data_IF_596519973467
#
_entry.id   IF_596519973467
#
_cell.length_a   1.000
_cell.length_b   1.000
_cell.length_c   1.000
_cell.angle_alpha   90.00
_cell.angle_beta   90.00
_cell.angle_gamma   90.00
#
_symmetry.space_group_name_H-M   'P 1'
#
loop_
_entity.id
_entity.type
_entity.pdbx_description
1 polymer ?
#
# COMPACT_ATOMS: atom_id res chain seq x y z
N UNK A 1 11.93 -13.83 -11.17
CA UNK A 1 12.92 -12.86 -12.30
C UNK A 1 14.34 -12.49 -11.05
N UNK A 2 15.51 -13.71 -11.25
CA UNK A 2 16.51 -13.10 -10.41
C UNK A 2 17.71 -13.88 -11.29
N UNK A 3 18.19 -14.30 -12.55
CA UNK A 3 18.63 -14.99 -12.81
C UNK A 3 19.84 -14.91 -13.68
N UNK A 4 19.78 -13.55 -13.39
CA UNK A 4 21.03 -12.44 -14.31
C UNK A 4 22.25 -12.11 -13.14
N UNK A 5 22.43 -12.43 -12.04
CA UNK A 5 23.71 -11.98 -11.69
C UNK A 5 25.03 -12.71 -11.39
N UNK A 6 25.16 -14.33 -11.61
CA UNK A 6 25.86 -15.17 -11.26
C UNK A 6 27.34 -14.77 -12.27
N UNK A 7 27.50 -14.10 -13.67
CA UNK A 7 28.88 -13.78 -14.60
C UNK A 7 28.89 -13.15 -14.34
N UNK A 8 29.02 -12.01 -13.14
CA UNK A 8 30.16 -11.07 -13.07
C UNK A 8 31.66 -11.34 -12.08
N UNK A 9 31.64 -12.14 -11.67
CA UNK A 9 32.88 -12.74 -10.74
C UNK A 9 33.81 -13.87 -11.21
N UNK A 10 33.82 -14.48 -12.94
CA UNK A 10 34.34 -14.97 -12.56
C UNK A 10 36.00 -14.86 -13.66
N UNK A 11 36.29 -13.23 -13.70
CA UNK A 11 37.80 -13.33 -13.98
C UNK A 11 38.17 -12.27 -13.15
N UNK A 12 38.31 -12.50 -12.00
CA UNK A 12 39.05 -11.17 -11.26
C UNK A 12 40.31 -11.24 -11.30
N UNK A 13 41.34 -10.98 -12.10
CA UNK A 13 42.58 -10.85 -12.56
C UNK A 13 43.19 -9.93 -10.79
N UNK A 14 43.95 -11.00 -10.66
CA UNK A 14 45.22 -11.20 -9.23
C UNK A 14 45.42 -9.81 -9.33
N UNK A 15 45.00 -8.50 -8.48
CA UNK A 15 45.74 -7.24 -8.83
C UNK A 15 47.03 -8.19 -7.78
N UNK A 16 48.39 -7.42 -8.48
CA UNK A 16 49.28 -7.43 -7.54
C UNK A 16 49.29 -6.17 -6.78
N UNK A 17 48.86 -6.37 -5.37
CA UNK A 17 48.77 -5.50 -4.29
C UNK A 17 49.99 -5.22 -4.04
N UNK A 18 50.38 -3.71 -3.81
CA UNK A 18 51.75 -3.69 -3.13
C UNK A 18 51.98 -3.95 -1.49
N UNK A 19 52.85 -4.81 -1.60
CA UNK A 19 52.91 -5.45 -0.06
C UNK A 19 53.37 -4.37 1.04
N UNK A 20 52.40 -3.93 2.13
CA UNK A 20 52.01 -2.99 2.75
C UNK A 20 52.77 -3.81 4.16
N UNK A 21 53.69 -2.69 5.09
CA UNK A 21 54.20 -3.47 6.12
C UNK A 21 52.55 -4.02 6.54
N UNK A 22 53.26 -4.97 8.00
CA UNK A 22 52.00 -5.76 8.77
C UNK A 22 51.01 -4.47 9.44
N UNK A 23 51.62 -3.17 9.75
CA UNK A 23 51.07 -2.44 10.41
C UNK A 23 50.54 -1.17 10.12
N UNK A 24 50.71 -1.12 8.31
CA UNK A 24 50.38 -0.46 7.31
C UNK A 24 48.73 -1.23 7.03
N UNK A 25 48.93 -2.37 7.21
CA UNK A 25 47.85 -3.24 6.51
C UNK A 25 46.89 -3.43 7.79
N UNK A 26 46.83 -3.38 8.94
CA UNK A 26 46.20 -3.63 10.19
C UNK A 26 45.37 -2.19 10.28
N UNK A 27 46.14 -1.04 9.97
CA UNK A 27 45.27 -0.07 9.81
C UNK A 27 44.60 1.06 8.81
N UNK A 28 44.82 0.42 7.66
CA UNK A 28 43.85 0.43 6.45
C UNK A 28 42.87 -0.43 6.80
N UNK A 29 43.26 -2.14 7.42
CA UNK A 29 41.68 -2.77 7.60
C UNK A 29 40.76 -1.97 8.18
N UNK A 30 41.11 -2.07 9.50
CA UNK A 30 40.78 -0.97 10.59
C UNK A 30 39.94 -0.20 10.37
N UNK A 31 40.31 0.49 9.44
CA UNK A 31 39.91 2.28 9.12
C UNK A 31 38.94 1.55 7.63
N UNK A 32 39.32 0.74 7.24
CA UNK A 32 37.73 -0.26 6.40
C UNK A 32 36.92 -0.87 6.64
N UNK A 33 37.25 -1.31 7.94
CA UNK A 33 36.25 -1.95 8.52
C UNK A 33 35.41 -1.13 9.65
N UNK A 34 36.07 0.06 10.01
CA UNK A 34 35.14 0.82 10.58
C UNK A 34 34.27 1.72 9.77
N UNK A 35 34.79 1.88 8.60
CA UNK A 35 33.81 2.58 7.75
C UNK A 35 32.88 1.82 7.06
N UNK A 36 32.94 -0.11 7.02
CA UNK A 36 31.84 -0.87 7.13
C UNK A 36 30.62 -0.85 7.84
N UNK A 37 31.63 -0.44 8.52
CA UNK A 37 29.98 -0.86 10.55
C UNK A 37 29.74 0.83 10.46
N UNK A 38 30.51 1.70 9.69
CA UNK A 38 29.16 2.99 10.16
C UNK A 38 28.23 2.96 8.83
N UNK A 39 28.74 2.24 7.56
CA UNK A 39 27.93 2.61 6.13
C UNK A 39 26.39 1.95 6.69
N UNK A 40 26.73 0.57 7.60
CA UNK A 40 25.91 -0.37 7.75
C UNK A 40 25.11 0.43 9.12
N UNK A 41 25.88 1.11 9.84
CA UNK A 41 24.62 1.61 11.08
C UNK A 41 23.80 3.52 10.14
N UNK A 42 24.39 3.48 9.32
CA UNK A 42 23.65 4.46 8.09
C UNK A 42 22.60 3.95 7.71
N UNK A 43 23.06 2.78 7.22
CA UNK A 43 21.63 2.66 6.27
C UNK A 43 20.54 1.61 7.01
N UNK A 44 20.66 1.54 8.67
CA UNK A 44 19.77 1.04 9.05
C UNK A 44 18.90 1.72 9.67
N UNK A 45 19.72 3.10 9.85
CA UNK A 45 18.99 4.45 10.73
C UNK A 45 18.13 5.07 9.50
N UNK A 46 18.60 5.19 8.41
CA UNK A 46 17.89 5.50 6.72
C UNK A 46 16.79 4.39 6.97
N UNK A 47 16.77 2.99 6.96
CA UNK A 47 15.85 2.15 7.20
C UNK A 47 14.24 2.45 8.19
N UNK A 48 14.89 2.65 9.34
CA UNK A 48 14.21 3.06 10.31
C UNK A 48 13.59 4.09 10.21
N UNK A 49 14.13 5.01 9.93
CA UNK A 49 13.23 6.17 9.42
C UNK A 49 12.04 5.98 8.38
N UNK A 50 12.45 5.01 7.17
CA UNK A 50 11.92 5.43 6.20
C UNK A 50 10.42 4.70 6.54
N UNK A 51 10.54 3.74 7.75
CA UNK A 51 9.62 2.53 8.41
C UNK A 51 8.52 3.10 9.08
N UNK A 52 9.04 4.21 9.81
CA UNK A 52 8.60 5.73 10.94
C UNK A 52 7.24 6.04 9.83
N UNK A 53 7.89 6.66 8.96
CA UNK A 53 6.99 7.78 8.00
C UNK A 53 6.24 7.38 7.12
N UNK A 54 6.64 5.69 6.88
CA UNK A 54 5.57 4.77 5.77
C UNK A 54 4.34 4.01 6.64
N UNK A 55 4.83 3.93 7.97
CA UNK A 55 4.18 3.96 8.85
C UNK A 55 3.02 4.78 9.33
N UNK A 56 3.21 5.61 9.48
CA UNK A 56 2.44 6.88 10.00
C UNK A 56 1.71 7.19 9.13
N UNK A 57 2.43 7.77 7.62
CA UNK A 57 1.53 7.73 6.48
C UNK A 57 0.21 6.68 6.23
N UNK A 58 0.60 5.49 6.02
CA UNK A 58 -0.40 4.18 6.30
C UNK A 58 -1.33 4.28 7.33
N UNK A 59 -1.07 4.71 8.18
CA UNK A 59 -2.27 4.48 9.63
C UNK A 59 -3.39 6.00 9.60
N UNK A 60 -2.60 6.69 8.95
CA UNK A 60 -3.49 8.28 8.84
C UNK A 60 -4.22 7.88 7.26
N UNK A 61 -3.27 7.38 6.35
CA UNK A 61 -4.72 7.21 4.93
C UNK A 61 -6.05 6.05 5.00
N UNK A 62 -5.36 4.61 6.16
CA UNK A 62 -6.61 4.28 6.52
C UNK A 62 -7.37 5.00 7.15
N UNK A 63 -6.85 5.44 8.31
CA UNK A 63 -7.79 6.54 8.90
C UNK A 63 -8.77 7.28 8.08
N UNK A 64 -8.26 8.15 7.19
CA UNK A 64 -8.75 9.17 6.60
C UNK A 64 -9.81 7.73 5.85
N UNK A 65 -9.89 6.96 5.18
CA UNK A 65 -10.36 6.24 4.34
C UNK A 65 -11.16 5.37 5.26
N UNK A 66 -11.34 5.21 6.19
CA UNK A 66 -12.67 4.52 7.14
C UNK A 66 -13.61 5.57 7.44
N UNK A 67 -13.05 6.62 7.95
CA UNK A 67 -13.83 7.70 8.32
C UNK A 67 -14.34 8.61 7.94
N UNK A 68 -13.56 8.55 5.72
CA UNK A 68 -14.49 9.52 4.55
C UNK A 68 -15.59 8.63 4.66
N UNK A 69 -16.53 7.25 4.56
CA UNK A 69 -17.37 6.41 4.23
C UNK A 69 -17.09 5.84 3.12
N UNK A 70 -15.97 5.36 2.90
CA UNK A 70 -15.68 4.23 1.73
C UNK A 70 -17.04 3.69 1.42
N UNK A 71 -17.82 3.44 1.82
CA UNK A 71 -19.46 2.84 1.76
C UNK A 71 -20.10 3.32 0.07
N UNK A 72 -20.05 5.17 0.97
CA UNK A 72 -20.35 5.74 0.10
C UNK A 72 -19.85 6.43 -1.47
N UNK A 73 -18.56 6.08 -1.53
CA UNK A 73 -17.29 6.36 -2.82
C UNK A 73 -18.06 5.23 -3.62
N UNK A 74 -17.16 6.20 -4.61
CA UNK A 74 -17.93 5.45 -6.53
C UNK A 74 -17.16 4.16 -6.51
N UNK A 75 -17.47 2.86 -6.86
CA UNK A 75 -16.58 1.87 -6.65
C UNK A 75 -15.35 1.52 -7.27
N UNK A 76 -15.16 3.00 -8.83
CA UNK A 76 -13.87 2.68 -9.00
C UNK A 76 -12.54 3.40 -8.31
N UNK A 77 -13.19 4.69 -7.57
CA UNK A 77 -12.89 5.03 -6.04
C UNK A 77 -12.41 3.97 -5.08
N UNK A 78 -12.75 3.01 -4.66
CA UNK A 78 -12.73 1.94 -3.46
C UNK A 78 -11.73 1.15 -4.28
N UNK A 79 -11.47 0.69 -5.34
CA UNK A 79 -10.85 -0.21 -6.12
C UNK A 79 -9.82 0.51 -5.85
N UNK A 80 -9.26 1.66 -6.48
CA UNK A 80 -7.84 2.40 -6.23
C UNK A 80 -7.16 2.65 -4.88
N UNK A 81 -8.06 3.21 -3.73
CA UNK A 81 -8.03 3.28 -2.82
C UNK A 81 -7.68 1.71 -2.14
N UNK A 82 -7.99 0.93 -1.90
CA UNK A 82 -7.92 -0.27 -1.59
C UNK A 82 -6.34 -1.01 -2.20
N UNK A 83 -6.30 -0.77 -3.58
CA UNK A 83 -4.95 -1.30 -3.79
C UNK A 83 -3.88 -0.35 -3.45
N UNK A 84 -4.01 1.15 -3.36
CA UNK A 84 -3.20 1.66 -2.25
C UNK A 84 -2.60 1.58 -1.19
N UNK A 85 -3.70 1.24 -0.38
CA UNK A 85 -3.78 0.30 0.99
C UNK A 85 -2.73 -1.11 0.87
N UNK A 86 -2.96 -1.50 -0.03
CA UNK A 86 -2.43 -2.94 -0.08
C UNK A 86 -0.84 -2.30 -0.40
N UNK A 87 -0.65 -1.64 -1.23
CA UNK A 87 1.16 -1.46 -1.72
C UNK A 87 1.71 -0.85 -0.93
N UNK A 88 1.10 -0.07 0.45
CA UNK A 88 1.39 0.48 1.53
C UNK A 88 1.68 -0.52 2.21
N UNK A 89 1.08 -1.45 2.72
CA UNK A 89 1.27 -2.84 3.49
C UNK A 89 2.59 -3.36 2.92
N UNK A 90 2.22 -3.68 1.77
CA UNK A 90 3.46 -4.45 0.83
C UNK A 90 4.73 -4.03 1.22
N UNK A 91 5.07 -2.35 0.88
CA UNK A 91 6.36 -1.63 1.11
C UNK A 91 6.42 -1.73 2.49
N UNK A 92 5.50 -1.20 3.37
CA UNK A 92 5.87 -2.03 4.93
C UNK A 92 6.51 -3.07 5.31
N UNK A 93 6.19 -4.01 4.90
CA UNK A 93 6.56 -5.36 4.79
C UNK A 93 8.54 -5.49 4.32
N UNK A 94 8.14 -4.83 2.90
CA UNK A 94 9.78 -4.57 2.22
C UNK A 94 10.45 -4.22 3.07
N UNK A 95 9.93 -2.45 3.84
CA UNK A 95 11.03 -2.18 4.63
C UNK A 95 11.63 -3.05 5.67
N UNK A 96 10.40 -3.70 6.51
CA UNK A 96 10.51 -4.17 7.86
C UNK A 96 11.89 -5.64 7.45
N UNK A 97 11.33 -6.32 6.46
CA UNK A 97 12.68 -7.25 5.85
C UNK A 97 13.64 -6.46 4.82
N UNK A 98 14.22 -4.77 4.84
CA UNK A 98 15.05 -5.02 4.44
C UNK A 98 16.40 -4.17 6.12
N UNK A 99 15.27 -3.77 7.09
CA UNK A 99 15.97 -3.75 8.03
C UNK A 99 16.19 -4.92 9.28
N UNK A 100 15.50 -5.94 8.58
CA UNK A 100 15.69 -7.58 9.30
C UNK A 100 16.60 -8.37 8.99
N UNK A 101 17.25 -8.02 8.07
CA UNK A 101 18.28 -8.86 7.12
C UNK A 101 19.42 -8.35 7.78
N UNK A 102 19.77 -8.12 9.01
CA UNK A 102 21.06 -8.29 9.33
C UNK A 102 21.80 -9.28 9.14
N UNK A 103 23.23 -9.15 8.82
CA UNK A 103 24.34 -10.56 8.42
C UNK A 103 23.56 -11.65 9.16
N UNK A 104 23.47 -12.71 8.58
CA UNK A 104 23.38 -14.38 9.43
C UNK A 104 24.25 -14.27 9.90
N UNK A 105 24.91 -14.34 11.33
CA UNK A 105 25.96 -14.57 11.46
C UNK A 105 25.44 -16.66 11.90
N UNK A 106 26.67 -16.77 10.51
CA UNK A 106 26.56 -18.28 10.37
C UNK A 106 26.75 -18.97 11.84
N UNK A 107 25.23 -18.78 12.64
CA UNK A 107 25.62 -20.06 13.64
C UNK A 107 26.14 -21.58 13.32
N UNK A 108 26.09 -21.61 12.15
CA UNK A 108 26.78 -23.26 11.79
C UNK A 108 27.97 -23.52 12.83
N UNK A 109 28.34 -22.89 13.37
CA UNK A 109 30.09 -23.01 13.89
C UNK A 109 29.44 -23.72 15.16
N UNK A 110 28.39 -24.88 15.14
CA UNK A 110 28.16 -25.38 16.26
C UNK A 110 29.13 -26.74 16.42
N UNK A 111 30.66 -25.97 17.12
CA UNK A 111 31.06 -27.08 17.75
C UNK A 111 31.71 -28.77 17.14
N UNK A 112 32.23 -28.57 16.14
CA UNK A 112 33.56 -29.62 16.27
C UNK A 112 34.54 -28.79 17.03
N UNK A 113 34.33 -29.76 18.42
CA UNK A 113 35.51 -29.68 19.37
C UNK A 113 36.58 -30.41 19.08
N UNK A 114 36.86 -30.35 17.76
CA UNK A 114 38.18 -30.96 17.97
C UNK A 114 39.51 -30.03 17.98
N UNK A 115 40.58 -30.57 19.02
CA UNK A 115 41.13 -29.98 19.80
C UNK A 115 42.22 -30.04 18.67
N UNK A 116 42.17 -29.48 17.61
CA UNK A 116 43.19 -29.19 16.40
C UNK A 116 44.27 -27.83 16.86
N UNK A 117 45.43 -28.74 17.22
CA UNK A 117 47.02 -28.03 17.79
C UNK A 117 47.62 -26.60 16.74
N UNK A 118 46.79 -25.30 17.47
CA UNK A 118 47.36 -24.29 16.94
C UNK A 118 48.72 -24.24 16.13
N UNK A 119 48.66 -24.80 14.57
CA UNK A 119 49.71 -24.61 13.81
C UNK A 119 49.69 -23.30 14.20
N UNK A 120 50.86 -22.59 13.98
CA UNK A 120 51.15 -20.67 13.73
C UNK A 120 51.18 -20.52 12.11
N UNK A 121 50.11 -21.02 11.38
CA UNK A 121 49.92 -20.45 10.11
C UNK A 121 49.55 -19.07 10.05
N UNK A 122 50.55 -18.56 9.67
CA UNK A 122 50.31 -16.82 9.85
C UNK A 122 49.27 -16.53 8.80
N UNK A 123 47.84 -16.67 9.24
CA UNK A 123 46.70 -15.81 8.25
C UNK A 123 47.28 -14.65 7.80
N UNK A 124 47.16 -14.81 6.34
CA UNK A 124 47.41 -13.65 5.80
C UNK A 124 46.61 -12.74 5.71
N UNK A 125 46.69 -11.75 6.82
CA UNK A 125 45.42 -10.19 7.37
C UNK A 125 44.84 -9.64 5.48
N UNK A 126 45.52 -10.26 4.48
CA UNK A 126 44.99 -9.79 3.19
C UNK A 126 44.24 -10.59 2.60
N UNK A 127 44.35 -11.65 3.28
CA UNK A 127 43.30 -12.86 2.23
C UNK A 127 41.77 -12.79 3.40
N UNK A 128 42.05 -12.44 4.69
CA UNK A 128 41.17 -12.49 5.22
C UNK A 128 40.01 -11.27 5.44
N UNK A 129 41.30 -10.16 5.08
CA UNK A 129 40.07 -8.24 4.42
C UNK A 129 39.71 -8.75 3.22
N UNK A 130 40.09 -9.39 2.34
CA UNK A 130 39.08 -9.97 0.58
C UNK A 130 38.10 -10.42 1.26
N UNK A 131 38.13 -11.65 1.62
CA UNK A 131 37.07 -12.68 1.94
C UNK A 131 36.05 -11.23 2.47
N UNK A 132 36.37 -11.11 3.78
CA UNK A 132 35.82 -9.99 4.87
C UNK A 132 34.81 -8.97 3.20
N UNK A 133 35.46 -8.52 2.34
CA UNK A 133 34.82 -7.53 1.37
C UNK A 133 33.96 -7.77 0.59
N UNK A 134 33.87 -9.71 0.38
CA UNK A 134 33.15 -10.54 -1.23
C UNK A 134 31.57 -10.11 -0.21
N UNK A 135 31.66 -10.84 1.33
CA UNK A 135 31.09 -10.99 2.11
C UNK A 135 29.91 -10.02 2.36
N UNK A 136 30.80 -8.50 2.67
CA UNK A 136 29.48 -7.52 2.71
C UNK A 136 29.06 -7.01 1.45
N UNK A 137 29.55 -6.98 0.62
CA UNK A 137 29.19 -6.67 -1.12
C UNK A 137 27.94 -7.25 -1.42
N UNK A 138 28.09 -8.74 -1.59
CA UNK A 138 26.92 -9.77 -1.64
C UNK A 138 25.40 -8.98 -0.37
N UNK A 139 25.80 -9.08 0.56
CA UNK A 139 25.00 -8.14 1.67
C UNK A 139 24.27 -7.28 0.95
N UNK A 140 25.02 -6.32 0.93
CA UNK A 140 24.87 -5.08 0.78
C UNK A 140 23.50 -5.11 -0.66
N UNK A 141 24.02 -6.11 -2.20
CA UNK A 141 23.17 -6.31 -3.27
C UNK A 141 22.04 -6.42 -2.51
N UNK A 142 21.94 -7.72 -1.52
CA UNK A 142 20.41 -8.04 -1.49
C UNK A 142 19.34 -7.06 -1.18
N UNK A 143 20.67 -6.02 0.16
CA UNK A 143 19.34 -5.15 0.67
C UNK A 143 19.28 -3.90 -0.46
N UNK A 144 19.88 -3.42 -0.81
CA UNK A 144 19.51 -2.62 -2.01
C UNK A 144 18.37 -2.90 -2.86
N UNK A 145 18.83 -4.07 -3.25
CA UNK A 145 17.75 -4.49 -4.19
C UNK A 145 16.38 -4.43 -3.10
N UNK A 146 16.22 -4.86 -1.81
CA UNK A 146 14.75 -4.97 -1.34
C UNK A 146 14.05 -3.69 -0.90
N UNK A 147 15.45 -2.59 -0.68
CA UNK A 147 15.25 -0.76 -0.62
C UNK A 147 14.44 -0.09 -1.93
N UNK A 148 14.89 -0.93 -3.45
CA UNK A 148 14.60 -1.05 -4.48
C UNK A 148 13.11 -1.16 -4.63
N UNK A 149 13.27 -2.47 -4.33
CA UNK A 149 11.48 -2.55 -4.22
C UNK A 149 10.67 -1.86 -3.19
N UNK A 150 10.41 -1.74 -2.01
CA UNK A 150 10.38 -0.98 -0.83
C UNK A 150 9.68 0.56 -1.56
N UNK A 151 10.94 1.09 -2.16
CA UNK A 151 10.62 2.50 -2.33
C UNK A 151 9.34 2.75 -4.05
N UNK A 152 9.64 1.46 -5.15
CA UNK A 152 9.01 1.18 -6.22
C UNK A 152 7.69 1.10 -5.30
N UNK A 153 7.40 0.29 -4.43
CA UNK A 153 6.01 -0.21 -3.72
C UNK A 153 5.05 1.08 -3.19
N UNK A 154 6.40 1.90 -2.86
CA UNK A 154 5.52 3.27 -1.80
C UNK A 154 5.22 4.18 -3.30
N UNK A 155 6.14 4.17 -4.31
CA UNK A 155 5.68 5.28 -5.42
C UNK A 155 4.59 4.98 -5.99
N UNK A 156 4.13 3.60 -6.18
CA UNK A 156 2.84 3.38 -6.89
C UNK A 156 1.62 3.17 -6.19
N UNK A 157 2.23 3.19 -4.50
CA UNK A 157 1.29 3.37 -3.52
C UNK A 157 0.69 5.06 -3.34
N UNK A 158 1.71 5.66 -3.45
CA UNK A 158 1.66 7.48 -3.60
C UNK A 158 0.29 7.61 -4.79
N UNK A 159 0.84 7.03 -6.37
CA UNK A 159 0.32 7.07 -7.45
C UNK A 159 -0.95 7.03 -7.45
N UNK A 160 -1.30 5.55 -7.03
CA UNK A 160 -2.80 5.35 -6.50
C UNK A 160 -3.56 5.76 -5.28
N UNK A 161 -3.47 6.03 -4.51
CA UNK A 161 -3.71 7.48 -3.77
C UNK A 161 -4.34 8.72 -4.47
N UNK A 162 -3.19 9.09 -5.25
CA UNK A 162 -3.32 10.73 -5.96
C UNK A 162 -4.55 9.89 -7.50
N UNK A 163 -4.79 9.16 -7.71
CA UNK A 163 -5.34 8.71 -8.53
C UNK A 163 -6.86 8.30 -8.05
N UNK A 164 -7.03 7.75 -6.88
CA UNK A 164 -8.11 7.45 -6.12
C UNK A 164 -8.38 8.45 -5.44
N UNK A 165 -7.96 9.59 -5.11
CA UNK A 165 -8.49 11.00 -5.17
C UNK A 165 -8.68 11.94 -6.11
N UNK A 166 -8.32 11.92 -7.03
CA UNK A 166 -8.52 12.28 -8.77
C UNK A 166 -10.28 11.58 -8.73
N UNK A 167 -10.34 10.50 -8.57
CA UNK A 167 -11.03 10.13 -9.37
C UNK A 167 -12.14 10.28 -8.11
N UNK A 168 -12.14 10.53 -7.16
CA UNK A 168 -12.83 10.91 -5.95
C UNK A 168 -13.67 12.49 -6.23
N UNK A 169 -13.47 13.40 -6.88
CA UNK A 169 -13.46 14.41 -7.29
C UNK A 169 -14.22 14.12 -8.51
N UNK A 170 -14.48 13.45 -9.39
CA UNK A 170 -15.05 13.26 -10.69
C UNK A 170 -15.69 12.63 -10.62
N UNK A 171 -15.73 11.87 -9.12
CA UNK A 171 -17.02 10.38 -9.11
C UNK A 171 -18.09 11.32 -8.15
N UNK A 172 -18.46 11.93 -7.86
CA UNK A 172 -19.45 12.17 -6.93
C UNK A 172 -20.34 10.98 -6.53
N UNK A 173 -19.95 10.41 -5.56
CA UNK A 173 -20.98 9.26 -4.94
C UNK A 173 -22.66 9.85 -4.92
N UNK A 174 -23.36 9.17 -5.78
CA UNK A 174 -24.64 9.46 -5.96
C UNK A 174 -25.43 9.09 -4.29
N UNK A 175 -25.93 10.21 -4.02
CA UNK A 175 -26.46 10.37 -2.04
C UNK A 175 -27.40 9.56 -2.12
N UNK A 176 -27.44 8.16 -2.90
CA UNK A 176 -28.94 7.70 -2.88
C UNK A 176 -29.25 7.23 -1.21
N UNK A 177 -30.91 7.52 -1.19
CA UNK A 177 -31.34 7.15 0.31
C UNK A 177 -32.42 6.22 0.28
N UNK A 178 -32.42 5.39 0.67
CA UNK A 178 -34.00 4.48 0.99
C UNK A 178 -35.09 5.36 2.21
N UNK A 179 -36.21 5.65 1.49
CA UNK A 179 -36.92 6.37 1.97
C UNK A 179 -38.52 6.15 1.63
N UNK A 180 -39.52 6.28 2.50
CA UNK A 180 -40.77 6.60 2.00
C UNK A 180 -41.23 8.07 1.51
N UNK A 181 -41.63 8.04 0.41
CA UNK A 181 -41.83 9.16 -0.66
C UNK A 181 -43.10 9.35 -0.65
N UNK A 182 -43.89 10.56 0.45
CA UNK A 182 -44.69 11.21 0.88
C UNK A 182 -45.32 12.18 -0.45
N UNK A 183 -46.60 11.83 -1.34
CA UNK A 183 -46.87 12.52 -2.07
C UNK A 183 -48.35 13.58 -2.08
N UNK A 184 -48.22 14.52 -2.87
CA UNK A 184 -48.93 15.34 -2.84
C UNK A 184 -50.03 14.88 -3.15
N UNK A 185 -51.36 15.52 -3.15
CA UNK A 185 -52.24 15.02 -3.47
C UNK A 185 -52.91 14.59 -5.35
N UNK A 186 -51.85 16.07 -5.65
CA UNK A 186 -52.06 16.08 -7.24
C UNK A 186 -50.82 15.24 -7.64
N UNK A 187 -49.95 14.54 -7.16
CA UNK A 187 -48.91 13.90 -7.34
C UNK A 187 -49.31 12.28 -7.32
N UNK A 188 -50.58 11.98 -6.35
CA UNK A 188 -50.97 10.79 -6.11
C UNK A 188 -52.27 10.60 -6.32
N UNK A 189 -52.89 11.73 -7.11
CA UNK A 189 -53.89 11.10 -8.29
C UNK A 189 -53.70 11.18 -10.05
N UNK A 190 -52.47 11.58 -10.28
CA UNK A 190 -51.90 11.13 -11.21
C UNK A 190 -51.02 9.81 -11.34
N UNK A 191 -50.35 9.59 -10.14
CA UNK A 191 -49.96 8.32 -9.96
C UNK A 191 -51.09 7.12 -9.82
N UNK A 192 -52.24 7.53 -9.25
CA UNK A 192 -53.36 6.44 -9.43
C UNK A 192 -54.03 6.17 -10.66
N UNK A 193 -54.04 7.61 -11.86
CA UNK A 193 -54.55 7.40 -13.08
C UNK A 193 -53.67 5.72 -13.67
N UNK A 194 -52.29 6.15 -13.82
CA UNK A 194 -51.71 5.28 -14.30
C UNK A 194 -51.60 3.93 -13.56
N UNK A 195 -51.47 3.87 -12.58
CA UNK A 195 -51.88 2.61 -11.70
C UNK A 195 -53.22 1.80 -11.58
N UNK A 196 -54.38 2.72 -12.11
CA UNK A 196 -55.65 2.16 -11.21
C UNK A 196 -55.67 1.77 -9.96
N UNK A 197 -54.58 2.01 -8.88
CA UNK A 197 -55.04 1.53 -7.55
C UNK A 197 -54.24 2.74 -6.57
N UNK A 198 -54.78 3.49 -5.60
CA UNK A 198 -54.72 4.48 -4.88
C UNK A 198 -53.04 4.65 -4.63
N UNK A 199 -52.36 5.48 -4.67
CA UNK A 199 -50.71 5.40 -4.05
C UNK A 199 -50.60 7.12 -4.02
N UNK A 200 -50.56 6.68 -2.62
CA UNK A 200 -50.20 7.42 -1.21
C UNK A 200 -48.79 7.83 -1.31
N UNK A 201 -48.13 6.83 -0.85
CA UNK A 201 -46.88 6.55 -0.87
C UNK A 201 -46.01 5.88 -1.34
N UNK A 202 -44.80 6.35 -2.25
CA UNK A 202 -43.84 5.28 -2.59
C UNK A 202 -42.64 4.92 -1.54
N UNK A 203 -42.36 3.51 -1.66
CA UNK A 203 -41.05 3.36 -1.11
C UNK A 203 -40.17 3.27 -1.98
N UNK A 204 -39.13 3.54 -1.90
CA UNK A 204 -37.76 3.21 -2.94
C UNK A 204 -36.48 4.36 -2.47
N UNK A 205 -35.83 3.93 -3.32
CA UNK A 205 -34.12 4.93 -3.26
C UNK A 205 -34.72 6.24 -4.37
N UNK A 206 -34.55 7.16 -3.48
CA UNK A 206 -33.76 8.54 -4.02
C UNK A 206 -32.81 8.82 -4.04
N UNK A 207 -32.03 9.32 -5.02
CA UNK A 207 -30.68 10.31 -5.11
C UNK A 207 -31.34 11.89 -4.56
N UNK A 208 -30.62 12.08 -3.81
CA UNK A 208 -30.46 13.27 -2.40
C UNK A 208 -30.58 14.65 -3.76
N UNK A 209 -29.33 14.26 -4.67
CA UNK A 209 -29.11 15.18 -5.45
C UNK A 209 -30.20 15.49 -6.60
N UNK A 210 -30.92 14.87 -6.99
CA UNK A 210 -32.45 14.82 -7.70
C UNK A 210 -33.36 15.52 -6.97
N UNK A 211 -33.08 15.53 -5.67
CA UNK A 211 -34.39 16.68 -5.56
C UNK A 211 -34.38 18.13 -5.11
N UNK A 212 -33.02 18.60 -6.18
CA UNK A 212 -32.66 19.82 -6.21
C UNK A 212 -33.34 20.29 -7.46
N UNK A 213 -33.59 19.44 -8.57
CA UNK A 213 -34.01 19.30 -10.05
C UNK A 213 -35.51 19.36 -10.05
N UNK A 214 -36.37 19.51 -11.20
CA UNK A 214 -37.53 19.56 -11.14
C UNK A 214 -38.21 18.42 -11.49
N UNK A 215 -37.56 17.49 -11.99
CA UNK A 215 -37.79 15.79 -11.45
C UNK A 215 -36.97 15.46 -11.41
N UNK A 216 -37.45 13.88 -10.12
CA UNK A 216 -36.46 13.23 -9.27
C UNK A 216 -36.96 11.74 -10.17
N UNK A 217 -36.07 11.06 -10.26
CA UNK A 217 -35.96 9.54 -10.42
C UNK A 217 -36.13 8.82 -9.09
N UNK A 218 -36.82 7.78 -9.13
CA UNK A 218 -37.24 6.96 -7.58
C UNK A 218 -37.03 5.87 -8.32
N UNK A 219 -36.07 4.79 -7.61
CA UNK A 219 -36.64 3.55 -8.30
C UNK A 219 -37.37 2.85 -6.99
N UNK A 220 -38.22 2.61 -7.24
CA UNK A 220 -39.11 2.06 -6.73
C UNK A 220 -39.19 0.85 -6.19
N UNK A 221 -39.37 0.28 -4.70
CA UNK A 221 -39.17 -0.80 -4.20
C UNK A 221 -40.10 -2.15 -4.69
N UNK A 222 -39.69 -3.20 -4.86
CA UNK A 222 -39.87 -4.74 -5.21
C UNK A 222 -41.62 -4.88 -4.83
N UNK A 223 -41.62 -4.49 -3.60
CA UNK A 223 -42.63 -4.17 -2.98
C UNK A 223 -43.73 -3.79 -3.11
N UNK A 224 -44.22 -2.94 -4.41
CA UNK A 224 -44.90 -1.50 -4.84
C UNK A 224 -45.70 -2.13 -6.09
N UNK A 225 -47.10 -2.83 -5.66
CA UNK A 225 -47.80 -3.56 -6.74
C UNK A 225 -47.87 -3.05 -8.39
N UNK A 226 -46.82 -2.12 -8.21
CA UNK A 226 -47.41 -1.34 -9.33
C UNK A 226 -46.08 -1.05 -10.41
N UNK A 227 -45.28 -0.40 -9.70
CA UNK A 227 -43.46 0.13 -10.01
C UNK A 227 -42.52 -0.98 -9.53
N UNK A 228 -43.07 -1.82 -9.10
CA UNK A 228 -41.87 -2.93 -8.43
C UNK A 228 -40.79 -3.17 -9.39
N UNK A 229 -39.57 -2.58 -8.96
CA UNK A 229 -38.30 -2.57 -9.89
C UNK A 229 -38.14 -1.41 -10.85
N UNK A 230 -39.11 -0.84 -10.82
CA UNK A 230 -38.80 0.30 -11.97
C UNK A 230 -38.61 1.50 -11.67
N UNK A 231 -37.82 2.66 -12.52
CA UNK A 231 -36.76 4.00 -11.97
C UNK A 231 -38.14 4.28 -12.79
N UNK A 232 -38.87 5.15 -11.83
CA UNK A 232 -40.25 6.26 -12.04
C UNK A 232 -39.31 7.44 -11.59
N UNK A 233 -39.88 8.59 -12.66
CA UNK A 233 -39.65 9.88 -12.54
C UNK A 233 -40.74 10.69 -12.41
N UNK A 234 -40.49 11.57 -11.85
CA UNK A 234 -41.73 12.37 -10.70
C UNK A 234 -41.29 13.82 -11.26
N UNK A 235 -42.51 14.43 -10.94
CA UNK A 235 -42.07 15.94 -10.76
C UNK A 235 -41.95 16.35 -8.92
N UNK A 236 -40.96 17.00 -9.00
CA UNK A 236 -39.89 17.27 -7.66
C UNK A 236 -41.55 18.23 -6.58
N UNK A 237 -42.35 18.81 -7.47
CA UNK A 237 -44.04 19.52 -6.94
C UNK A 237 -44.83 18.35 -6.73
N UNK A 238 -44.67 17.51 -6.98
CA UNK A 238 -45.50 16.02 -6.85
C UNK A 238 -44.88 15.11 -5.45
N UNK A 239 -43.84 15.38 -4.66
CA UNK A 239 -43.40 15.07 -3.73
C UNK A 239 -43.29 16.55 -2.16
N UNK A 240 -44.36 15.94 -1.48
CA UNK A 240 -44.52 16.35 0.13
C UNK A 240 -43.39 16.39 1.04
N UNK A 241 -42.68 15.22 1.12
CA UNK A 241 -41.78 15.01 1.99
C UNK A 241 -40.99 13.86 1.75
N UNK A 242 -39.60 13.24 2.11
CA UNK A 242 -39.05 11.96 2.17
C UNK A 242 -38.76 11.45 3.74
N UNK A 243 -39.15 10.49 3.81
CA UNK A 243 -38.78 10.06 5.44
C UNK A 243 -37.69 8.97 5.10
N UNK A 244 -37.01 9.53 5.97
CA UNK A 244 -35.53 8.35 5.52
C UNK A 244 -35.83 6.96 6.54
N UNK A 245 -35.81 6.09 5.75
CA UNK A 245 -36.30 4.71 6.69
C UNK A 245 -34.77 4.57 7.39
N UNK A 246 -34.67 4.85 8.56
CA UNK A 246 -33.52 4.27 9.47
C UNK A 246 -33.27 2.69 10.28
#
# INVERSE_FOLDING_TARGET
MFAGIRGYFSKQEVLDLPRFSDEDAAEIAREYWLRAIRADESSRSRAQIAYTITSALSTVGIGIFFTAGLKAQAVPTKILAIIAVLLWILATFLYLAAVSSGAKQDDDDEASSDEQSFVDEQIDVGDLAVAGMMEVQEARAVVLARLRGANAASFAAILFAVMAFIASTFYAPKQEVNGLIVMTKAGSATLTSTCKRQIANLDGVINKDDLKSPFVSISVSSKSSCFAGKNVIVQRSWISAVVENR
#
